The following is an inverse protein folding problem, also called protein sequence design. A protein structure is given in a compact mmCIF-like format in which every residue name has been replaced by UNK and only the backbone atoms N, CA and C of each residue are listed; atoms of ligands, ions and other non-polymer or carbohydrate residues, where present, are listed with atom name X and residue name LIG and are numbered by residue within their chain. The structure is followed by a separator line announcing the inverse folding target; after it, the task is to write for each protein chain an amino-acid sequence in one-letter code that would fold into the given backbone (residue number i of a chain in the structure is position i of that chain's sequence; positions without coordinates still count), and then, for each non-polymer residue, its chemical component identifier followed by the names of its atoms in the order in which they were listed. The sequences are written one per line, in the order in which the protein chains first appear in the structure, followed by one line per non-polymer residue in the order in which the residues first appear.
data_IF_795002162790
#
_entry.id   IF_795002162790
#
_cell.length_a   1.000
_cell.length_b   1.000
_cell.length_c   1.000
_cell.angle_alpha   90.00
_cell.angle_beta   90.00
_cell.angle_gamma   90.00
#
_symmetry.space_group_name_H-M   'P 1'
#
loop_
_entity.id
_entity.type
_entity.pdbx_description
1 polymer ?
#
# COMPACT_ATOMS: atom_id res chain seq x y z
N UNK A 1 10.17 -11.60 5.71
CA UNK A 1 11.26 -10.91 5.25
C UNK A 1 10.88 -9.73 4.62
N UNK A 2 11.37 -8.77 4.07
CA UNK A 2 11.05 -7.79 3.37
C UNK A 2 11.06 -7.77 1.87
N UNK A 3 10.58 -6.92 1.52
CA UNK A 3 10.53 -6.75 -0.09
C UNK A 3 11.48 -5.66 -0.69
N UNK A 4 11.96 -5.41 -1.71
CA UNK A 4 12.33 -4.16 -2.42
C UNK A 4 11.60 -3.60 -3.35
N UNK A 5 11.25 -2.98 -4.28
CA UNK A 5 10.39 -1.94 -5.21
C UNK A 5 9.47 -3.65 -6.09
N UNK A 6 8.20 -2.60 -6.73
CA UNK A 6 7.75 -3.51 -7.52
C UNK A 6 6.98 -5.00 -6.80
N UNK A 7 7.01 -5.44 -5.56
CA UNK A 7 6.39 -6.23 -4.92
C UNK A 7 4.64 -6.49 -5.80
N UNK A 8 4.07 -7.04 -6.46
CA UNK A 8 2.92 -7.42 -7.09
C UNK A 8 3.21 -6.81 -7.99
N UNK A 9 3.84 -6.05 -8.41
CA UNK A 9 3.63 -5.88 -9.71
C UNK A 9 2.93 -6.49 -11.22
N UNK A 10 1.78 -6.03 -11.49
CA UNK A 10 0.80 -6.85 -12.72
C UNK A 10 0.65 -8.30 -11.85
N UNK A 11 0.11 -7.75 -10.60
CA UNK A 11 -0.73 -9.07 -10.12
C UNK A 11 -2.13 -9.30 -10.52
N UNK A 12 -2.26 -10.50 -10.71
CA UNK A 12 -3.41 -10.94 -11.55
C UNK A 12 -4.26 -12.58 -10.78
N UNK A 13 -4.16 -12.36 -9.66
CA UNK A 13 -4.89 -13.74 -9.31
C UNK A 13 -4.73 -13.99 -7.73
N UNK A 14 -3.36 -14.13 -7.52
CA UNK A 14 -2.46 -14.42 -6.41
C UNK A 14 -2.47 -13.86 -5.68
N UNK A 15 -2.46 -14.45 -4.01
CA UNK A 15 -2.02 -13.78 -2.58
C UNK A 15 -0.59 -13.78 -2.38
N UNK A 16 -0.45 -12.20 -2.10
CA UNK A 16 1.07 -12.23 -1.64
C UNK A 16 1.11 -11.83 -0.18
N UNK A 17 2.24 -12.33 0.91
CA UNK A 17 2.15 -11.70 2.22
C UNK A 17 3.51 -11.30 2.35
N UNK A 18 3.80 -10.14 2.83
CA UNK A 18 5.11 -9.77 3.39
C UNK A 18 4.83 -9.51 5.00
N UNK A 19 5.77 -10.20 5.80
CA UNK A 19 5.83 -10.06 7.25
C UNK A 19 7.36 -10.23 7.63
N UNK A 20 7.72 -9.17 8.61
CA UNK A 20 9.25 -9.57 9.33
C UNK A 20 9.54 -11.04 9.83
N UNK A 21 10.62 -11.97 10.34
CA UNK A 21 10.72 -12.72 10.95
C UNK A 21 10.25 -12.81 12.09
N UNK A 22 9.93 -13.99 12.61
CA UNK A 22 9.14 -14.12 14.26
C UNK A 22 10.19 -13.04 15.38
N UNK A 23 11.26 -13.30 15.40
CA UNK A 23 12.27 -12.68 16.07
C UNK A 23 13.16 -12.25 15.84
N UNK A 24 12.33 -11.00 14.95
CA UNK A 24 13.25 -9.70 13.95
C UNK A 24 12.41 -8.75 15.45
N UNK A 25 13.70 -7.80 15.83
CA UNK A 25 13.03 -6.54 16.82
C UNK A 25 12.26 -5.29 16.27
N UNK A 26 12.03 -5.24 15.14
CA UNK A 26 11.27 -4.20 14.41
C UNK A 26 10.08 -4.03 14.94
N UNK A 27 9.10 -3.14 15.09
CA UNK A 27 8.19 -2.63 14.83
C UNK A 27 7.35 -2.14 13.74
N UNK A 28 6.76 -3.25 12.92
CA UNK A 28 6.45 -3.85 12.16
C UNK A 28 5.49 -1.75 11.37
N UNK A 29 4.90 -1.60 12.02
CA UNK A 29 3.75 -0.70 12.05
C UNK A 29 4.78 1.10 11.44
N UNK A 30 5.72 0.60 12.09
CA UNK A 30 7.17 2.14 12.07
C UNK A 30 8.31 1.97 11.04
N UNK A 31 7.82 0.46 10.40
CA UNK A 31 9.18 0.13 9.47
C UNK A 31 8.54 -0.60 8.23
N UNK A 32 9.73 0.24 7.38
CA UNK A 32 9.62 -0.38 5.68
C UNK A 32 9.68 -1.22 5.97
N UNK A 33 8.44 -2.37 5.23
CA UNK A 33 8.33 -3.71 4.86
C UNK A 33 8.63 -4.20 3.46
N UNK A 34 7.95 -3.32 2.23
CA UNK A 34 8.15 -3.37 1.03
C UNK A 34 8.61 -1.65 0.04
N UNK A 35 9.34 -1.82 -0.57
CA UNK A 35 9.74 -0.54 -1.19
C UNK A 35 8.28 0.38 -2.06
N UNK A 36 9.52 0.80 -3.12
CA UNK A 36 8.26 1.84 -4.07
C UNK A 36 7.50 1.28 -4.91
N UNK A 37 6.21 2.05 -5.74
CA UNK A 37 5.82 1.43 -6.95
C UNK A 37 5.11 0.10 -6.52
N UNK A 38 4.61 -1.03 -5.43
CA UNK A 38 4.24 -1.78 -5.41
C UNK A 38 2.47 -2.02 -6.05
N UNK A 39 2.02 -3.15 -6.40
CA UNK A 39 1.34 -3.66 -6.58
C UNK A 39 1.15 -2.50 -8.12
N UNK A 40 1.99 -2.35 -8.92
CA UNK A 40 1.90 -1.46 -10.02
C UNK A 40 1.28 -2.25 -11.28
N UNK A 41 -0.08 -1.53 -11.55
CA UNK A 41 -0.57 -1.86 -12.52
C UNK A 41 -2.15 -3.39 -12.29
N UNK A 42 -1.95 -3.64 -10.80
CA UNK A 42 -2.25 -4.55 -10.27
C UNK A 42 -4.37 -4.97 -11.15
N UNK A 43 -4.45 -6.36 -11.45
CA UNK A 43 -5.74 -6.39 -11.79
C UNK A 43 -6.56 -7.38 -11.31
N UNK A 44 -5.98 -8.32 -10.40
CA UNK A 44 -6.92 -8.82 -9.12
C UNK A 44 -6.14 -9.59 -8.61
N UNK A 45 -6.32 -10.06 -7.60
CA UNK A 45 -5.62 -10.64 -6.53
C UNK A 45 -5.17 -10.04 -4.73
N UNK A 46 -5.09 -10.44 -3.67
CA UNK A 46 -4.95 -10.04 -2.69
C UNK A 46 -3.40 -9.91 -2.23
N UNK A 47 -2.84 -8.78 -1.30
CA UNK A 47 -1.70 -8.85 -1.03
C UNK A 47 -2.02 -8.06 0.86
N UNK A 48 -1.49 -8.80 1.60
CA UNK A 48 -1.09 -8.66 3.38
C UNK A 48 0.09 -7.78 3.24
N UNK A 49 0.94 -6.65 3.95
CA UNK A 49 1.89 -6.29 4.50
C UNK A 49 1.62 -5.66 5.66
N UNK A 50 2.81 -6.51 6.81
CA UNK A 50 3.25 -6.15 7.76
C UNK A 50 4.01 -5.27 7.62
N UNK A 51 3.50 -4.20 7.67
CA UNK A 51 4.99 -2.67 7.73
C UNK A 51 4.25 -1.15 6.73
N UNK A 52 5.07 -0.39 6.85
CA UNK A 52 5.33 0.75 6.07
C UNK A 52 5.49 -0.09 4.25
N UNK A 53 5.07 0.85 3.29
CA UNK A 53 5.05 0.70 2.01
C UNK A 53 5.48 2.64 1.58
N UNK A 54 7.20 1.69 0.58
CA UNK A 54 7.64 3.35 0.23
C UNK A 54 6.40 4.23 -0.89
N UNK A 55 6.74 4.89 -1.26
CA UNK A 55 6.04 5.45 -2.67
C UNK A 55 5.44 4.51 -3.37
N UNK A 56 4.40 5.74 -3.92
CA UNK A 56 3.42 4.94 -5.03
C UNK A 56 2.91 3.55 -4.76
N UNK A 57 2.61 3.29 -3.67
CA UNK A 57 1.72 2.33 -3.07
C UNK A 57 0.49 2.21 -3.64
N UNK A 58 0.14 0.80 -4.76
CA UNK A 58 -0.86 0.82 -5.40
C UNK A 58 -1.04 1.91 -7.02
N UNK A 59 0.02 2.11 -6.80
CA UNK A 59 -0.19 3.01 -8.25
C UNK A 59 -0.56 2.29 -9.67
N UNK A 60 -2.09 2.95 -10.03
CA UNK A 60 -2.41 2.00 -11.50
C UNK A 60 -3.38 0.97 -10.85
N UNK A 61 -3.30 0.40 -9.96
CA UNK A 61 -4.16 -0.27 -8.98
C UNK A 61 -5.47 -0.21 -9.84
N UNK A 62 -6.62 -1.81 -10.58
CA UNK A 62 -6.99 -1.83 -11.43
C UNK A 62 -8.00 -2.80 -10.88
N UNK A 63 -7.67 -3.43 -9.96
CA UNK A 63 -8.73 -4.72 -9.50
C UNK A 63 -8.45 -5.41 -8.15
N UNK A 64 -7.47 -5.03 -7.64
CA UNK A 64 -6.19 -6.14 -6.37
C UNK A 64 -7.08 -5.41 -5.26
N UNK A 65 -7.13 -5.84 -3.82
CA UNK A 65 -7.10 -5.77 -2.76
C UNK A 65 -5.67 -6.11 -1.53
N UNK A 66 -5.67 -4.42 -0.49
CA UNK A 66 -4.34 -4.49 -0.12
C UNK A 66 -4.55 -4.12 1.08
N UNK A 67 -3.82 -4.49 2.21
CA UNK A 67 -3.61 -4.31 3.68
C UNK A 67 -2.15 -3.82 3.66
N UNK A 68 -2.08 -2.89 4.16
CA UNK A 68 -0.64 -2.35 4.29
C UNK A 68 -0.78 -1.48 5.46
N UNK A 69 0.57 -1.13 6.66
CA UNK A 69 0.42 -0.73 8.01
C UNK A 69 0.91 0.67 7.86
N UNK A 70 1.36 1.22 6.50
CA UNK A 70 1.65 2.86 5.99
C UNK A 70 2.17 2.74 4.50
N UNK A 71 1.70 3.93 4.22
CA UNK A 71 2.26 3.89 2.84
C UNK A 71 2.65 5.57 2.40
N UNK A 72 4.07 5.49 2.22
CA UNK A 72 4.64 6.87 1.37
C UNK A 72 3.76 8.23 0.53
N UNK A 73 4.56 8.97 0.00
CA UNK A 73 4.12 9.60 -0.94
C UNK A 73 3.47 9.25 -2.09
N UNK A 74 2.11 9.74 -2.86
CA UNK A 74 1.75 9.15 -4.06
C UNK A 74 0.70 7.85 -3.67
N UNK A 75 0.41 7.28 -2.49
CA UNK A 75 -0.47 6.30 -2.43
C UNK A 75 -1.66 5.96 -3.32
N UNK A 76 -1.87 5.01 -3.51
CA UNK A 76 -3.23 5.26 -4.84
C UNK A 76 -3.36 5.76 -6.00
N UNK A 77 -1.77 6.48 -6.62
CA UNK A 77 -1.79 7.34 -7.29
C UNK A 77 -2.33 6.54 -8.89
N UNK A 78 -3.56 7.20 -9.43
CA UNK A 78 -4.00 6.84 -10.72
C UNK A 78 -4.65 5.55 -10.48
N UNK A 79 -5.50 5.21 -9.73
CA UNK A 79 -6.13 3.94 -9.65
C UNK A 79 -7.64 4.00 -9.47
N UNK A 80 -7.45 2.74 -10.37
CA UNK A 80 -8.62 2.70 -11.44
C UNK A 80 -9.90 1.69 -10.86
N UNK A 81 -9.49 0.84 -10.00
CA UNK A 81 -10.50 -0.26 -9.42
C UNK A 81 -9.94 -1.14 -8.30
N UNK A 82 -10.31 -1.88 -7.22
CA UNK A 82 -9.83 -2.61 -5.93
C UNK A 82 -9.41 -2.06 -4.80
N UNK A 83 -9.28 -2.54 -3.87
CA UNK A 83 -10.01 -2.30 -2.58
C UNK A 83 -8.26 -2.11 -1.65
N UNK A 84 -7.91 -0.61 -1.22
CA UNK A 84 -6.60 -0.37 -0.73
C UNK A 84 -7.01 -0.20 1.11
N UNK A 85 -6.48 -0.91 2.15
CA UNK A 85 -6.78 -0.30 3.46
C UNK A 85 -4.82 -0.05 3.56
N UNK A 86 -5.17 1.11 4.38
CA UNK A 86 -3.86 1.94 4.80
C UNK A 86 -4.09 1.69 6.84
N UNK A 87 -3.20 1.03 7.37
CA UNK A 87 -3.76 1.32 9.38
C UNK A 87 -2.59 2.11 9.65
N UNK A 88 -2.39 3.59 9.03
CA UNK A 88 -1.58 4.12 9.29
C UNK A 88 -1.28 4.86 8.80
N UNK A 89 -0.29 6.28 8.93
CA UNK A 89 0.08 7.24 8.15
C UNK A 89 0.77 6.62 6.45
N UNK A 90 -0.07 7.69 5.70
CA UNK A 90 0.78 8.21 4.58
C UNK A 90 1.11 9.25 4.12
N UNK A 91 1.57 9.21 3.01
CA UNK A 91 2.33 10.12 2.53
C UNK A 91 1.61 11.59 1.76
N UNK A 92 2.05 12.57 1.05
CA UNK A 92 1.08 13.43 0.55
C UNK A 92 0.79 12.92 -0.81
N UNK A 93 -0.24 13.98 -1.34
CA UNK A 93 -0.52 13.89 -3.02
C UNK A 93 -1.16 12.35 -3.20
N UNK A 94 -1.80 11.81 -1.88
CA UNK A 94 -2.60 10.41 -1.86
C UNK A 94 -3.96 10.42 -2.81
N UNK A 95 -4.07 9.61 -3.34
CA UNK A 95 -4.92 9.11 -4.47
C UNK A 95 -4.99 10.28 -5.67
N UNK A 96 -3.89 10.83 -5.74
CA UNK A 96 -3.61 12.02 -7.27
C UNK A 96 -4.09 11.18 -8.12
N UNK A 97 -5.46 11.61 -8.83
CA UNK A 97 -6.14 10.87 -10.36
C UNK A 97 -6.32 9.60 -10.42
N UNK A 98 -6.81 8.81 -8.62
CA UNK A 98 -7.54 8.04 -8.70
C UNK A 98 -8.78 8.31 -9.14
N UNK A 99 -9.40 7.24 -10.09
CA UNK A 99 -10.80 7.26 -10.93
C UNK A 99 -11.55 6.24 -10.65
N UNK A 100 -11.07 5.03 -9.97
CA UNK A 100 -12.24 4.17 -9.09
C UNK A 100 -11.55 3.56 -8.29
N UNK A 101 -12.62 2.52 -7.67
CA UNK A 101 -12.16 1.95 -6.20
C UNK A 101 -11.99 2.62 -4.83
N UNK A 102 -11.89 2.21 -3.77
CA UNK A 102 -12.19 2.31 -2.30
C UNK A 102 -10.64 2.41 -1.80
N UNK A 103 -10.27 3.56 -0.86
CA UNK A 103 -9.58 3.58 -0.30
C UNK A 103 -10.30 3.62 1.26
N UNK A 104 -9.28 3.17 2.05
CA UNK A 104 -9.38 3.23 3.92
C UNK A 104 -8.37 3.71 4.19
N UNK A 105 -8.53 4.68 5.21
CA UNK A 105 -7.26 4.78 5.80
C UNK A 105 -7.25 5.11 7.25
N UNK A 106 -6.54 4.10 8.37
CA UNK A 106 -6.71 5.08 9.53
C UNK A 106 -5.87 6.13 9.89
N UNK A 107 -6.66 7.12 10.06
CA UNK A 107 -6.28 8.76 10.66
C UNK A 107 -6.21 8.79 12.09
N UNK A 108 -5.29 8.42 12.96
CA UNK A 108 -5.71 9.03 14.27
C UNK A 108 -5.29 10.32 14.60
N UNK A 109 -4.23 10.85 13.76
CA UNK A 109 -3.83 12.07 14.00
C UNK A 109 -4.94 13.45 13.30
N UNK A 110 -5.54 12.48 12.35
CA UNK A 110 -6.43 13.93 12.15
C UNK A 110 -5.84 14.74 11.23
N UNK A 111 -5.05 14.53 10.27
CA UNK A 111 -4.33 15.12 9.70
C UNK A 111 -3.96 14.52 8.03
N UNK A 112 -4.58 13.21 7.77
CA UNK A 112 -4.89 13.24 6.72
C UNK A 112 -5.45 13.76 5.20
N UNK A 113 -6.64 14.20 5.80
CA UNK A 113 -7.02 15.59 4.63
C UNK A 113 -6.46 16.37 3.99
N UNK A 114 -4.98 16.70 4.47
CA UNK A 114 -4.13 17.81 4.44
C UNK A 114 -2.90 16.91 3.54
N UNK A 115 -3.14 15.67 3.10
CA UNK A 115 -2.11 14.64 2.39
C UNK A 115 -2.90 14.40 1.07
N UNK A 116 -4.33 14.92 1.07
CA UNK A 116 -4.97 14.32 -0.27
C UNK A 116 -4.77 15.42 -1.11
#
# INVERSE_FOLDING_TARGET
GEGNDYVGKGLSGGRIIVKPPKNSGIVPEESIIVGNTVMYGAIEGECYFRGIAGERFAVRNSGAVAVVEGAGDHCCEYMTGGIVVVLGKTGRNFAAGMSGGIAYVLDEAGDFAKLC
#
